data_IF_543626082549
#
_entry.id   IF_543626082549
#
_cell.length_a   1.000
_cell.length_b   1.000
_cell.length_c   1.000
_cell.angle_alpha   90.00
_cell.angle_beta   90.00
_cell.angle_gamma   90.00
#
_symmetry.space_group_name_H-M   'P 1'
#
loop_
_entity.id
_entity.type
_entity.pdbx_description
1 polymer ?
#
# COMPACT_ATOMS: atom_id res chain seq x y z
N UNK A 1 -1.07 5.03 -6.78
CA UNK A 1 -0.54 6.48 -7.31
C UNK A 1 0.94 6.44 -7.86
N UNK A 2 0.98 6.08 -9.11
CA UNK A 2 2.58 6.48 -9.78
C UNK A 2 3.00 8.17 -9.79
N UNK A 3 3.97 8.50 -8.46
CA UNK A 3 4.56 9.78 -8.81
C UNK A 3 5.68 9.61 -9.33
N UNK A 4 5.86 8.59 -10.43
CA UNK A 4 6.75 8.44 -11.43
C UNK A 4 6.45 9.52 -12.24
N UNK A 5 7.10 10.67 -12.53
CA UNK A 5 7.34 11.72 -13.45
C UNK A 5 7.61 11.12 -14.59
N UNK A 6 7.82 10.32 -15.20
CA UNK A 6 8.53 9.27 -16.30
C UNK A 6 7.72 9.02 -17.50
N UNK A 7 6.44 9.63 -17.08
CA UNK A 7 4.95 9.55 -17.88
C UNK A 7 5.44 10.87 -19.52
N UNK A 8 4.82 10.81 -20.59
CA UNK A 8 5.32 11.97 -21.55
C UNK A 8 4.06 12.49 -20.89
N UNK A 9 3.84 13.19 -20.09
CA UNK A 9 3.03 14.29 -19.53
C UNK A 9 2.86 15.48 -20.09
N UNK A 10 4.02 15.90 -20.43
CA UNK A 10 4.39 16.93 -21.86
C UNK A 10 3.65 17.25 -22.73
N UNK A 11 3.44 15.59 -23.46
CA UNK A 11 2.15 15.80 -24.52
C UNK A 11 0.82 16.10 -24.39
N UNK A 12 0.25 16.27 -23.16
CA UNK A 12 -0.75 16.73 -23.16
C UNK A 12 -0.78 18.10 -22.93
N UNK A 13 -0.10 18.90 -23.03
CA UNK A 13 0.14 20.10 -22.89
C UNK A 13 0.32 21.27 -24.15
N UNK A 14 0.27 21.81 -24.86
CA UNK A 14 0.53 23.07 -25.72
C UNK A 14 2.01 23.61 -25.00
N UNK A 15 3.35 23.97 -26.44
CA UNK A 15 3.95 24.90 -26.17
C UNK A 15 5.05 23.98 -25.49
N UNK A 16 5.73 22.47 -24.71
CA UNK A 16 6.34 22.14 -24.13
C UNK A 16 7.41 22.70 -23.92
N UNK A 17 8.40 23.38 -24.92
CA UNK A 17 9.58 24.28 -25.01
C UNK A 17 9.65 25.37 -24.13
N UNK A 18 8.74 26.07 -23.58
CA UNK A 18 8.70 27.22 -23.11
C UNK A 18 8.95 26.95 -22.31
N UNK A 19 8.87 25.69 -21.31
CA UNK A 19 8.94 24.96 -20.26
C UNK A 19 10.64 24.49 -19.76
N UNK A 20 10.99 23.95 -21.02
CA UNK A 20 12.74 24.14 -21.05
C UNK A 20 13.49 25.22 -21.06
N UNK A 21 12.85 26.37 -21.24
CA UNK A 21 13.40 27.77 -21.39
C UNK A 21 13.33 28.23 -19.89
N UNK A 22 11.91 27.95 -19.36
CA UNK A 22 11.65 28.34 -17.54
C UNK A 22 12.75 27.83 -17.00
N UNK A 23 12.48 26.32 -17.76
CA UNK A 23 13.87 25.41 -16.34
C UNK A 23 15.47 25.76 -16.85
N UNK A 24 15.77 26.16 -17.85
CA UNK A 24 17.03 27.04 -18.11
C UNK A 24 17.37 27.97 -17.76
N UNK A 25 16.68 29.04 -17.66
CA UNK A 25 17.11 30.16 -17.26
C UNK A 25 16.49 30.68 -16.16
N UNK A 26 15.86 30.22 -15.28
CA UNK A 26 14.74 30.16 -14.00
C UNK A 26 15.41 29.30 -13.05
N UNK A 27 15.27 28.08 -12.98
CA UNK A 27 15.56 26.69 -12.23
C UNK A 27 16.83 26.47 -12.18
N UNK A 28 17.42 26.22 -13.17
CA UNK A 28 18.84 25.87 -13.55
C UNK A 28 19.38 24.38 -12.60
N UNK A 29 18.65 24.31 -11.70
CA UNK A 29 19.70 23.28 -10.80
C UNK A 29 18.14 22.63 -9.84
N UNK A 30 18.67 21.01 -10.17
CA UNK A 30 17.63 19.89 -9.97
C UNK A 30 16.95 20.52 -8.20
N UNK A 31 18.19 21.26 -7.49
CA UNK A 31 17.87 21.14 -5.86
C UNK A 31 16.71 22.47 -5.85
N UNK A 32 17.11 23.61 -6.17
CA UNK A 32 15.79 24.24 -6.53
C UNK A 32 14.70 23.63 -7.28
N UNK A 33 14.42 23.12 -8.50
CA UNK A 33 12.84 22.22 -8.25
C UNK A 33 12.35 21.68 -7.09
N UNK A 34 13.47 20.83 -6.79
CA UNK A 34 12.98 19.88 -5.88
C UNK A 34 12.00 20.44 -4.51
N UNK A 35 13.35 21.89 -4.42
CA UNK A 35 12.86 22.80 -3.34
C UNK A 35 11.30 24.20 -3.60
N UNK A 36 10.71 23.99 -5.37
CA UNK A 36 9.65 24.67 -5.06
C UNK A 36 8.67 23.42 -5.62
N UNK A 37 8.62 22.22 -5.69
CA UNK A 37 8.15 21.24 -6.21
C UNK A 37 7.17 20.77 -4.53
N UNK A 38 8.39 20.68 -3.34
CA UNK A 38 7.98 20.21 -2.49
C UNK A 38 7.08 21.41 -1.52
N UNK A 39 7.40 23.38 -1.85
CA UNK A 39 6.57 24.28 -1.20
C UNK A 39 5.74 23.99 -1.84
N UNK A 40 5.33 23.76 -2.86
CA UNK A 40 3.82 23.92 -3.96
C UNK A 40 2.64 22.98 -3.25
N UNK A 41 3.64 21.71 -3.12
CA UNK A 41 2.46 20.64 -2.15
C UNK A 41 2.20 20.97 -0.60
N UNK A 42 0.39 21.11 -0.61
CA UNK A 42 0.09 21.10 0.91
C UNK A 42 0.34 19.94 1.74
N UNK A 43 0.34 20.60 3.49
CA UNK A 43 0.76 19.82 3.89
C UNK A 43 -0.74 19.84 4.87
N UNK A 44 -0.61 19.30 5.88
CA UNK A 44 -1.95 19.59 6.82
C UNK A 44 -2.28 20.97 7.21
N UNK A 45 -3.30 21.16 7.86
CA UNK A 45 -3.80 23.10 7.89
C UNK A 45 -4.97 22.50 9.32
N UNK A 46 -5.28 23.95 9.80
CA UNK A 46 -6.56 23.92 10.65
C UNK A 46 -7.73 23.55 10.48
N UNK A 47 -7.72 22.89 9.14
CA UNK A 47 -9.03 21.69 9.08
C UNK A 47 -8.78 20.31 9.63
N UNK A 48 -7.49 20.05 8.94
CA UNK A 48 -6.95 18.67 9.30
C UNK A 48 -6.73 18.47 10.28
N UNK A 49 -5.68 18.84 11.26
CA UNK A 49 -5.28 18.75 13.02
C UNK A 49 -5.64 19.99 14.04
N UNK A 50 -5.51 19.33 15.04
CA UNK A 50 -5.83 20.51 16.14
C UNK A 50 -4.96 21.73 16.56
N UNK A 51 -3.43 20.95 16.25
CA UNK A 51 -2.34 21.20 16.64
C UNK A 51 -0.92 21.31 15.22
N UNK A 52 -1.57 22.51 14.78
CA UNK A 52 -0.82 22.84 13.77
C UNK A 52 0.26 23.08 13.27
N UNK A 53 0.64 24.03 14.55
CA UNK A 53 1.98 24.82 14.81
C UNK A 53 2.79 23.63 14.89
N UNK A 54 2.34 22.60 15.85
CA UNK A 54 3.75 21.92 16.34
C UNK A 54 3.67 20.38 14.75
N UNK A 55 2.57 20.48 14.22
CA UNK A 55 2.83 19.91 12.88
C UNK A 55 4.00 20.62 11.86
N UNK A 56 3.67 21.88 11.49
CA UNK A 56 4.40 23.01 10.79
C UNK A 56 5.90 23.01 10.92
N UNK A 57 6.36 22.80 12.68
CA UNK A 57 7.79 22.58 13.01
C UNK A 57 8.39 21.67 12.95
N UNK A 58 7.38 20.12 12.93
CA UNK A 58 7.81 19.14 12.63
C UNK A 58 8.07 19.17 10.98
N UNK A 59 7.02 19.39 10.52
CA UNK A 59 7.36 19.88 8.36
C UNK A 59 8.43 20.33 8.10
N UNK A 60 9.04 21.22 8.98
CA UNK A 60 10.04 21.89 8.32
C UNK A 60 11.24 21.39 8.85
N UNK A 61 11.44 20.76 9.78
CA UNK A 61 12.46 19.94 10.45
C UNK A 61 12.95 18.91 9.33
N UNK A 62 12.21 18.41 8.38
CA UNK A 62 12.41 17.48 7.20
C UNK A 62 12.54 18.38 5.87
N UNK A 63 11.72 19.01 5.78
CA UNK A 63 11.69 20.03 4.25
C UNK A 63 12.00 21.08 4.46
N UNK A 64 12.76 21.39 5.54
CA UNK A 64 13.39 22.96 5.80
C UNK A 64 12.39 24.31 5.13
N UNK A 65 12.99 25.03 4.39
CA UNK A 65 12.17 25.97 4.20
C UNK A 65 10.57 26.02 3.05
N UNK A 66 11.15 24.32 2.32
CA UNK A 66 9.63 23.73 1.62
C UNK A 66 8.85 23.11 2.39
N UNK A 67 8.89 23.42 3.46
CA UNK A 67 7.67 23.37 4.47
C UNK A 67 6.26 24.14 4.16
N UNK A 68 4.73 23.98 4.37
CA UNK A 68 3.65 24.35 4.01
C UNK A 68 3.30 25.61 4.28
N UNK A 69 3.97 26.52 5.23
CA UNK A 69 3.99 27.61 5.44
C UNK A 69 4.78 28.59 4.25
N UNK A 70 5.44 28.15 3.09
CA UNK A 70 6.44 28.89 2.36
C UNK A 70 5.72 30.37 1.56
N UNK A 71 5.59 31.42 1.93
CA UNK A 71 5.33 32.67 1.57
C UNK A 71 5.08 32.48 -0.33
N UNK A 72 4.13 32.43 -0.46
CA UNK A 72 4.38 33.31 -2.13
C UNK A 72 3.76 34.58 -2.31
N UNK A 73 5.10 35.50 -3.16
CA UNK A 73 4.50 36.79 -3.68
C UNK A 73 3.34 37.21 -3.93
N UNK A 74 2.95 36.24 -4.99
CA UNK A 74 1.76 36.26 -5.49
C UNK A 74 0.74 34.89 -5.29
N UNK A 75 -0.12 34.68 -4.46
CA UNK A 75 -0.66 33.40 -4.05
C UNK A 75 -2.26 32.83 -4.96
N UNK A 76 -2.65 34.09 -5.98
CA UNK A 76 -3.74 33.80 -6.77
C UNK A 76 -3.42 32.70 -7.80
N UNK A 77 -2.47 32.17 -7.83
CA UNK A 77 -2.64 31.31 -8.72
C UNK A 77 -1.78 29.76 -8.25
N UNK A 78 -2.18 30.05 -6.73
CA UNK A 78 -1.74 28.39 -5.68
C UNK A 78 -2.68 28.23 -5.34
N UNK A 79 -4.10 27.08 -5.50
CA UNK A 79 -4.96 26.56 -4.94
C UNK A 79 -4.41 25.68 -3.61
N UNK A 80 -4.84 26.00 -2.69
CA UNK A 80 -5.18 25.57 -1.01
C UNK A 80 -6.21 24.46 -1.37
N UNK A 81 -7.23 24.04 -2.18
CA UNK A 81 -8.03 23.02 -2.11
C UNK A 81 -7.86 21.85 -3.49
N UNK A 82 -7.32 21.21 -3.13
CA UNK A 82 -7.55 20.00 -4.33
C UNK A 82 -7.17 20.32 -5.53
N UNK A 83 -5.93 19.12 -6.20
CA UNK A 83 -5.78 18.75 -7.47
C UNK A 83 -5.37 19.48 -8.49
N UNK A 84 -5.28 20.41 -8.49
CA UNK A 84 -5.19 21.58 -9.20
C UNK A 84 -4.32 22.77 -9.19
N UNK A 85 -3.13 22.57 -9.15
CA UNK A 85 -2.52 23.62 -8.73
C UNK A 85 -2.57 24.39 -10.30
N UNK A 86 -1.98 25.01 -11.12
CA UNK A 86 -1.34 25.77 -12.25
C UNK A 86 -0.27 25.41 -12.20
N UNK A 87 0.60 25.99 -10.60
CA UNK A 87 2.19 25.64 -10.70
C UNK A 87 2.85 23.82 -10.34
N UNK A 88 2.05 23.66 -9.72
CA UNK A 88 2.06 22.00 -9.68
C UNK A 88 2.48 21.26 -11.45
N UNK A 89 1.39 21.62 -11.93
CA UNK A 89 1.31 21.19 -13.40
C UNK A 89 2.70 21.65 -14.05
N UNK A 90 2.65 22.98 -14.10
CA UNK A 90 4.09 23.46 -14.53
C UNK A 90 5.60 22.86 -14.20
N UNK A 91 5.65 22.68 -13.09
CA UNK A 91 6.39 21.46 -12.48
C UNK A 91 6.86 20.49 -13.11
N UNK A 92 5.27 19.70 -13.15
CA UNK A 92 5.36 17.75 -13.31
C UNK A 92 5.78 17.98 -14.60
N UNK A 93 5.39 19.13 -16.10
CA UNK A 93 5.71 18.69 -17.06
C UNK A 93 7.27 19.17 -17.08
N UNK A 94 8.16 19.76 -16.39
CA UNK A 94 9.52 20.34 -16.73
C UNK A 94 9.86 19.63 -15.99
N UNK A 95 9.50 18.48 -14.70
CA UNK A 95 10.31 16.77 -14.60
C UNK A 95 10.14 16.23 -15.65
N UNK A 96 8.80 16.02 -16.31
CA UNK A 96 8.73 15.00 -17.42
C UNK A 96 9.88 15.05 -18.73
N UNK A 97 9.74 16.88 -18.60
CA UNK A 97 10.71 16.84 -19.64
C UNK A 97 12.27 16.84 -19.71
N UNK A 98 13.02 17.25 -18.30
CA UNK A 98 13.83 17.23 -18.06
C UNK A 98 14.47 15.87 -17.47
N UNK A 99 13.63 15.09 -17.12
CA UNK A 99 13.59 13.66 -16.07
C UNK A 99 14.10 13.99 -15.28
N UNK A 100 13.66 14.72 -14.48
CA UNK A 100 13.69 14.85 -12.56
C UNK A 100 13.44 14.12 -12.09
N UNK A 101 14.04 13.27 -11.41
CA UNK A 101 13.93 12.13 -10.42
C UNK A 101 14.59 12.62 -9.22
N UNK A 102 13.59 12.79 -8.18
CA UNK A 102 14.47 13.00 -6.78
C UNK A 102 15.46 11.65 -6.73
N UNK A 103 16.27 12.02 -5.94
CA UNK A 103 17.42 10.67 -5.56
C UNK A 103 16.62 10.28 -4.41
N UNK A 104 16.87 8.40 -4.72
CA UNK A 104 16.03 7.24 -3.63
C UNK A 104 16.90 7.90 -2.30
N UNK A 105 18.49 8.28 -2.34
CA UNK A 105 18.73 8.40 -1.00
C UNK A 105 18.02 9.90 -0.13
N UNK A 106 17.50 11.08 -1.06
CA UNK A 106 17.42 11.52 -0.53
C UNK A 106 15.88 11.67 0.41
N UNK A 107 15.11 10.98 -0.43
CA UNK A 107 13.31 10.39 0.07
C UNK A 107 13.68 9.50 1.04
N UNK A 108 14.69 8.45 0.99
CA UNK A 108 14.93 7.88 2.27
C UNK A 108 15.52 8.18 3.35
N UNK A 109 16.04 9.02 3.46
CA UNK A 109 16.94 9.92 4.09
C UNK A 109 15.35 11.16 5.22
N UNK A 110 14.46 11.63 4.33
CA UNK A 110 13.25 12.17 4.74
C UNK A 110 12.25 10.59 5.20
N UNK A 111 12.31 9.98 5.13
CA UNK A 111 11.48 8.75 5.73
C UNK A 111 11.92 8.19 7.10
N UNK A 112 13.83 7.98 7.31
CA UNK A 112 14.28 7.92 8.31
C UNK A 112 14.17 9.25 9.20
N UNK A 113 14.08 10.49 9.00
CA UNK A 113 13.90 11.37 9.89
C UNK A 113 12.14 11.12 10.40
N UNK A 114 11.15 11.30 9.56
CA UNK A 114 9.73 10.59 10.03
C UNK A 114 9.35 9.81 11.06
N UNK A 115 10.21 8.90 10.92
CA UNK A 115 10.64 8.04 11.69
C UNK A 115 11.01 8.09 13.09
N UNK A 116 11.72 9.13 13.04
CA UNK A 116 12.46 9.23 14.75
C UNK A 116 11.14 10.63 15.27
N UNK A 117 9.94 10.70 14.44
CA UNK A 117 9.27 11.51 14.72
C UNK A 117 8.61 10.89 16.29
N UNK A 118 8.64 12.12 17.38
CA UNK A 118 7.91 11.61 18.31
C UNK A 118 6.32 11.03 18.09
N UNK A 119 6.06 10.42 18.47
CA UNK A 119 4.43 9.43 18.42
C UNK A 119 3.01 10.76 18.18
N UNK A 120 3.35 11.51 18.85
CA UNK A 120 1.87 12.60 19.08
C UNK A 120 2.56 13.36 18.08
N UNK A 121 3.30 13.36 17.21
CA UNK A 121 3.43 14.12 15.37
C UNK A 121 3.21 12.97 14.52
N UNK A 122 4.00 11.60 14.80
CA UNK A 122 3.66 10.79 13.91
C UNK A 122 1.73 10.46 13.77
N UNK A 123 1.13 10.31 14.96
CA UNK A 123 -0.21 10.18 14.61
C UNK A 123 -1.16 11.62 15.81
N UNK A 124 -0.99 13.10 15.30
CA UNK A 124 -1.82 13.47 15.07
C UNK A 124 -3.79 13.33 15.30
N UNK A 125 -4.15 14.63 16.41
CA UNK A 125 -5.03 14.49 16.66
C UNK A 125 -5.76 15.41 15.60
N UNK A 126 -7.08 15.01 14.98
CA UNK A 126 -8.00 15.74 13.77
C UNK A 126 -8.46 16.83 14.19
N UNK A 127 -8.62 18.07 13.73
CA UNK A 127 -9.74 18.96 13.76
C UNK A 127 -10.84 18.51 14.06
N UNK A 128 -11.98 19.13 14.60
CA UNK A 128 -13.46 19.09 14.51
C UNK A 128 -13.82 19.55 13.15
N UNK A 129 -14.51 18.57 12.76
CA UNK A 129 -15.27 18.41 10.83
C UNK A 129 -16.63 18.48 11.32
N UNK A 130 -17.47 19.01 10.65
CA UNK A 130 -18.89 19.51 10.33
C UNK A 130 -19.02 18.39 10.31
N UNK A 131 -18.31 17.91 9.01
CA UNK A 131 -18.65 16.77 8.13
C UNK A 131 -18.08 15.26 8.95
N UNK A 132 -17.74 15.20 9.68
CA UNK A 132 -17.31 13.91 10.33
C UNK A 132 -18.55 13.11 10.16
N UNK A 133 -17.52 12.15 9.42
CA UNK A 133 -18.56 10.24 8.98
C UNK A 133 -17.99 9.61 10.04
N UNK A 134 -19.19 8.47 9.92
CA UNK A 134 -18.52 7.85 11.30
C UNK A 134 -17.28 6.88 11.55
N UNK A 135 -16.82 7.03 10.36
CA UNK A 135 -15.69 6.07 9.79
C UNK A 135 -14.48 7.49 10.26
N UNK A 136 -14.82 8.58 10.07
CA UNK A 136 -13.49 9.60 10.85
C UNK A 136 -14.02 9.83 12.12
N UNK A 137 -15.18 9.34 12.57
CA UNK A 137 -15.00 9.72 13.92
C UNK A 137 -14.25 8.24 14.65
N UNK A 138 -14.36 7.14 14.57
CA UNK A 138 -13.61 6.08 14.65
C UNK A 138 -12.06 6.18 14.40
N UNK A 139 -11.63 7.48 14.03
CA UNK A 139 -9.57 7.53 13.33
C UNK A 139 -9.60 8.96 14.02
N UNK A 140 -9.72 8.86 15.57
CA UNK A 140 -9.39 10.26 16.10
C UNK A 140 -7.72 11.02 15.59
N UNK A 141 -7.23 10.12 15.38
CA UNK A 141 -5.92 10.46 14.72
C UNK A 141 -6.02 10.44 13.16
N UNK A 142 -4.59 11.38 12.87
CA UNK A 142 -4.28 11.17 11.22
C UNK A 142 -2.86 11.27 11.15
N UNK A 143 -2.40 10.09 10.27
CA UNK A 143 -0.97 9.39 10.28
C UNK A 143 -0.02 10.90 9.31
N UNK A 144 0.97 11.73 9.81
CA UNK A 144 2.09 12.07 9.57
C UNK A 144 2.44 12.28 7.70
N UNK A 145 2.71 10.58 7.77
CA UNK A 145 2.90 10.23 6.43
C UNK A 145 1.71 9.73 4.98
N UNK A 146 0.71 10.44 5.81
CA UNK A 146 -0.63 10.70 4.69
C UNK A 146 -0.51 11.99 4.33
N UNK A 147 0.06 13.34 4.57
CA UNK A 147 0.21 14.46 3.61
C UNK A 147 0.33 14.28 2.13
N UNK A 148 -0.04 15.09 1.19
CA UNK A 148 0.47 14.68 0.09
C UNK A 148 2.09 14.68 -0.24
N UNK A 149 3.04 15.64 0.41
CA UNK A 149 4.09 16.06 0.45
C UNK A 149 5.20 14.53 0.70
N UNK A 150 4.60 14.21 2.11
CA UNK A 150 4.91 12.41 2.09
C UNK A 150 4.65 11.06 1.32
N UNK A 151 3.71 11.65 1.13
CA UNK A 151 3.49 10.86 -0.16
C UNK A 151 3.77 10.54 -1.14
N UNK A 152 4.29 11.59 -1.92
CA UNK A 152 5.24 11.49 -2.78
C UNK A 152 6.08 11.36 -2.84
N UNK A 153 7.24 11.46 -1.30
CA UNK A 153 8.56 11.42 -0.64
C UNK A 153 8.57 9.43 -0.34
N UNK A 154 7.34 9.08 -0.26
CA UNK A 154 7.11 7.71 0.50
C UNK A 154 7.06 6.93 -0.63
N UNK A 155 6.27 7.27 -2.10
CA UNK A 155 6.59 6.63 -3.22
C UNK A 155 7.88 6.62 -3.30
N UNK A 156 8.60 7.63 -3.54
CA UNK A 156 10.17 7.57 -3.94
C UNK A 156 11.25 6.44 -3.73
N UNK A 157 10.50 6.80 -2.11
CA UNK A 157 11.31 6.09 -1.04
C UNK A 157 11.32 4.52 -0.68
N UNK A 158 10.39 3.87 -1.42
CA UNK A 158 9.55 2.41 -1.76
C UNK A 158 10.41 2.32 -3.20
N UNK A 159 10.33 2.74 -3.81
CA UNK A 159 11.18 2.54 -5.09
C UNK A 159 12.46 1.62 -5.36
N UNK A 160 12.59 0.93 -5.89
CA UNK A 160 13.74 0.24 -6.22
C UNK A 160 13.62 -0.61 -7.93
N UNK A 161 14.40 -1.03 -8.16
CA UNK A 161 14.58 -1.61 -9.70
C UNK A 161 15.13 -2.68 -9.84
N UNK A 162 16.03 -3.08 -8.91
CA UNK A 162 16.68 -4.52 -8.76
C UNK A 162 17.02 -5.29 -7.12
N UNK A 163 17.33 -6.55 -7.11
CA UNK A 163 17.09 -7.13 -5.70
C UNK A 163 17.67 -6.58 -4.93
N UNK A 164 18.97 -6.03 -5.47
CA UNK A 164 20.49 -5.16 -4.10
C UNK A 164 19.37 -4.19 -3.71
N UNK A 165 19.39 -3.16 -4.37
CA UNK A 165 17.88 -2.00 -3.79
C UNK A 165 16.95 -2.22 -3.17
N UNK A 166 15.70 -3.48 -3.31
CA UNK A 166 15.12 -3.87 -3.03
C UNK A 166 15.62 -4.25 -1.44
N UNK A 167 16.97 -5.32 -1.18
CA UNK A 167 17.31 -5.62 0.09
C UNK A 167 17.86 -4.27 1.00
N UNK A 168 17.87 -3.36 0.40
CA UNK A 168 18.53 -2.54 0.95
C UNK A 168 16.90 -1.44 1.24
N UNK A 169 15.79 -1.64 0.60
CA UNK A 169 14.53 -1.01 0.64
C UNK A 169 13.71 -1.55 1.80
N UNK A 170 14.02 -2.90 1.96
CA UNK A 170 13.00 -3.74 2.72
C UNK A 170 13.48 -2.92 4.57
N UNK A 171 14.48 -3.24 4.82
CA UNK A 171 14.89 -2.85 6.35
C UNK A 171 14.28 -1.57 7.22
N UNK A 172 14.09 -0.57 5.85
CA UNK A 172 13.77 0.67 6.04
C UNK A 172 11.94 0.33 6.06
N UNK A 173 11.48 0.06 5.02
CA UNK A 173 10.19 -0.17 5.27
C UNK A 173 9.31 -0.79 6.36
N UNK A 174 10.31 -1.98 6.50
CA UNK A 174 9.77 -2.80 8.25
C UNK A 174 9.69 -1.92 9.33
N UNK A 175 10.86 -0.67 9.12
CA UNK A 175 10.81 -0.12 10.61
C UNK A 175 9.79 0.99 10.46
N UNK A 176 9.52 1.15 9.29
CA UNK A 176 8.35 2.34 9.21
C UNK A 176 6.69 1.64 9.55
N UNK A 177 6.68 0.40 9.01
CA UNK A 177 5.51 -0.40 10.14
C UNK A 177 5.99 -0.53 11.04
N UNK A 178 7.06 -1.13 12.00
CA UNK A 178 7.17 -1.26 13.47
C UNK A 178 6.79 0.36 14.20
N UNK A 179 7.38 1.75 13.32
CA UNK A 179 7.17 2.31 14.61
C UNK A 179 5.82 2.55 14.38
N UNK A 180 5.17 2.92 12.85
CA UNK A 180 3.98 4.10 13.02
C UNK A 180 2.44 2.64 13.58
N UNK A 181 2.74 1.43 13.58
CA UNK A 181 2.17 0.61 13.65
C UNK A 181 0.77 0.75 13.23
N UNK A 182 0.28 0.85 11.81
CA UNK A 182 -0.41 1.16 11.06
C UNK A 182 -1.99 0.56 11.59
N UNK A 183 -2.02 -0.25 11.96
CA UNK A 183 -2.96 -1.22 12.20
C UNK A 183 -3.50 -0.62 13.28
N UNK A 184 -2.60 -0.58 14.23
CA UNK A 184 -3.36 -0.29 15.87
C UNK A 184 -3.95 1.46 15.48
N UNK A 185 -3.19 2.60 14.78
CA UNK A 185 -4.21 4.00 15.04
C UNK A 185 -5.34 4.32 13.80
N UNK A 186 -5.27 3.11 13.23
CA UNK A 186 -6.24 3.20 12.02
C UNK A 186 -6.77 2.27 11.32
N UNK A 187 -7.24 1.30 12.30
CA UNK A 187 -8.57 0.39 12.76
C UNK A 187 -9.11 0.39 10.96
N UNK A 188 -9.25 -0.83 10.34
CA UNK A 188 -10.02 -1.19 9.25
C UNK A 188 -11.70 -0.86 10.16
N UNK A 189 -12.24 -0.21 9.10
CA UNK A 189 -13.93 -0.12 9.93
C UNK A 189 -14.58 -0.86 8.61
N UNK A 190 -14.37 -0.98 7.74
CA UNK A 190 -14.90 -1.88 6.82
C UNK A 190 -14.83 -3.70 7.02
N UNK A 191 -15.71 -4.27 6.58
CA UNK A 191 -15.23 -6.12 6.94
C UNK A 191 -14.24 -6.28 6.05
N UNK A 192 -13.47 -5.44 4.86
CA UNK A 192 -12.44 -5.86 4.22
C UNK A 192 -10.81 -5.13 5.14
N UNK A 193 -10.88 -6.27 6.33
CA UNK A 193 -9.89 -6.36 6.98
C UNK A 193 -8.43 -5.63 6.69
N UNK A 194 -8.19 -5.19 5.09
CA UNK A 194 -6.56 -5.10 4.86
C UNK A 194 -5.82 -4.23 6.08
N UNK A 195 -4.58 -4.58 6.06
CA UNK A 195 -3.72 -4.45 6.73
C UNK A 195 -3.22 -2.96 6.25
N UNK A 196 -2.78 -2.26 6.58
CA UNK A 196 -2.49 -0.78 6.35
C UNK A 196 -0.71 -0.34 6.09
N UNK A 197 -0.21 -1.49 6.59
CA UNK A 197 1.27 -1.24 6.76
C UNK A 197 1.47 -1.72 5.29
N UNK A 198 2.78 -0.66 5.15
CA UNK A 198 3.38 -0.80 3.77
C UNK A 198 3.56 -1.85 2.93
N UNK A 199 5.05 -2.71 4.23
CA UNK A 199 4.92 -4.36 3.57
C UNK A 199 4.25 -4.73 3.00
N UNK A 200 3.95 -5.44 2.11
CA UNK A 200 2.72 -6.43 1.45
C UNK A 200 3.07 -8.11 1.78
N UNK A 201 2.25 -8.86 1.30
CA UNK A 201 3.02 -10.68 1.20
C UNK A 201 3.58 -10.80 0.43
N UNK A 202 3.73 -9.96 -1.06
CA UNK A 202 4.75 -9.90 -1.91
C UNK A 202 6.58 -9.65 -2.16
N UNK A 203 5.99 -8.46 -0.35
CA UNK A 203 7.31 -8.34 -0.16
C UNK A 203 8.04 -8.99 0.92
N UNK A 204 7.67 -9.56 1.67
CA UNK A 204 7.96 -10.67 3.08
C UNK A 204 8.54 -12.26 1.97
N UNK A 205 7.79 -12.37 0.77
CA UNK A 205 8.20 -13.44 0.16
C UNK A 205 9.55 -13.51 -0.46
N UNK A 206 9.54 -12.11 -1.11
CA UNK A 206 11.32 -11.52 -1.98
C UNK A 206 12.18 -11.22 -0.82
N UNK A 207 11.39 -10.70 0.41
CA UNK A 207 12.85 -10.78 1.32
C UNK A 207 13.38 -11.87 1.32
N UNK A 208 12.41 -13.17 2.05
CA UNK A 208 12.65 -14.82 1.75
C UNK A 208 13.63 -15.51 0.89
N UNK A 209 13.20 -14.81 -0.40
CA UNK A 209 13.95 -15.23 -1.71
C UNK A 209 14.89 -15.22 -1.73
N UNK A 210 15.28 -13.89 -1.39
CA UNK A 210 16.97 -13.22 -1.12
C UNK A 210 17.57 -13.19 0.12
N UNK A 211 17.44 -14.43 0.99
CA UNK A 211 17.76 -14.35 2.21
C UNK A 211 17.84 -13.46 3.09
N UNK A 212 17.03 -12.33 3.17
CA UNK A 212 16.96 -11.09 3.84
C UNK A 212 16.15 -11.53 4.94
N UNK A 213 15.22 -12.99 4.97
CA UNK A 213 14.64 -13.14 6.25
C UNK A 213 14.58 -14.54 5.92
N UNK A 214 14.44 -15.14 7.58
CA UNK A 214 14.57 -16.41 7.64
C UNK A 214 13.02 -17.51 6.88
N UNK A 215 13.23 -18.51 6.60
CA UNK A 215 11.51 -19.18 6.36
C UNK A 215 10.28 -18.77 7.80
N UNK A 216 11.32 -18.96 9.03
CA UNK A 216 10.25 -19.06 9.96
C UNK A 216 9.47 -17.47 10.33
N UNK A 217 10.51 -16.48 9.97
CA UNK A 217 10.41 -15.01 9.99
C UNK A 217 9.21 -14.66 8.94
N UNK A 218 9.24 -15.48 7.97
CA UNK A 218 8.17 -14.87 7.10
C UNK A 218 6.64 -15.41 7.51
N UNK A 219 6.63 -16.52 8.11
CA UNK A 219 5.45 -17.51 8.58
C UNK A 219 4.62 -16.55 9.68
N UNK A 220 6.17 -15.76 10.61
CA UNK A 220 5.70 -15.18 11.80
C UNK A 220 5.57 -13.61 11.24
N UNK A 221 5.17 -13.72 10.08
CA UNK A 221 5.06 -12.35 9.62
C UNK A 221 3.64 -12.11 9.20
N UNK A 222 3.07 -13.29 8.22
CA UNK A 222 1.83 -13.87 8.11
C UNK A 222 0.53 -13.59 9.48
N UNK A 223 1.24 -14.16 10.38
CA UNK A 223 0.44 -13.31 11.84
C UNK A 223 0.46 -12.16 12.47
N UNK A 224 1.22 -11.96 12.56
CA UNK A 224 1.70 -10.51 13.39
C UNK A 224 1.76 -9.62 12.75
N UNK A 225 1.90 -9.24 11.63
CA UNK A 225 2.39 -8.14 10.42
C UNK A 225 1.23 -7.60 9.38
N UNK A 226 0.78 -9.09 8.82
CA UNK A 226 -0.15 -9.08 7.44
C UNK A 226 -1.47 -9.39 8.07
N UNK A 227 -1.33 -10.54 8.38
CA UNK A 227 -2.95 -11.07 9.28
C UNK A 227 -3.37 -12.50 7.88
N UNK A 228 -3.49 -13.05 8.67
CA UNK A 228 -3.68 -14.33 7.80
C UNK A 228 -4.35 -14.64 6.49
N UNK A 229 -5.90 -13.85 6.80
CA UNK A 229 -6.71 -13.59 5.48
C UNK A 229 -6.59 -13.08 4.46
N UNK A 230 -5.21 -11.75 4.62
CA UNK A 230 -4.61 -10.71 3.77
C UNK A 230 -4.05 -11.98 2.97
N UNK A 231 -2.60 -12.66 3.85
CA UNK A 231 -1.92 -13.31 3.40
C UNK A 231 -2.61 -14.67 2.03
N UNK A 232 -3.41 -15.03 2.56
CA UNK A 232 -4.16 -16.35 1.80
C UNK A 232 -4.68 -15.46 0.21
N UNK A 233 -5.61 -14.33 0.82
CA UNK A 233 -5.76 -13.36 -0.06
C UNK A 233 -4.98 -12.78 -1.63
N UNK A 234 -4.09 -12.55 -0.86
CA UNK A 234 -2.91 -11.76 -1.65
C UNK A 234 -1.79 -12.72 -2.30
N UNK A 235 -1.58 -14.06 -1.98
CA UNK A 235 -1.04 -14.64 -2.40
C UNK A 235 -2.08 -15.91 -3.73
N UNK A 236 -3.19 -15.81 -3.19
CA UNK A 236 -4.46 -16.11 -3.79
C UNK A 236 -4.48 -15.79 -4.90
N UNK A 237 -4.44 -14.42 -5.73
CA UNK A 237 -4.17 -13.65 -6.45
C UNK A 237 -3.20 -14.21 -7.84
N UNK A 238 -2.33 -14.86 -7.36
CA UNK A 238 -1.12 -15.23 -8.62
C UNK A 238 -2.18 -16.53 -8.94
N UNK A 239 -3.54 -16.94 -8.38
CA UNK A 239 -3.40 -18.77 -8.68
C UNK A 239 -5.01 -18.52 -9.84
N UNK A 240 -5.61 -17.14 -9.83
CA UNK A 240 -6.75 -16.72 -10.41
C UNK A 240 -6.64 -16.93 -12.04
N UNK A 241 -7.53 -17.92 -12.17
CA UNK A 241 -7.56 -17.99 -13.83
C UNK A 241 -7.84 -16.57 -15.10
N UNK A 242 -7.84 -15.60 -14.12
CA UNK A 242 -7.96 -14.17 -14.87
C UNK A 242 -7.40 -13.32 -13.48
N UNK A 243 -5.67 -13.12 -13.75
CA UNK A 243 -5.16 -11.91 -12.81
C UNK A 243 -5.81 -10.80 -13.34
N UNK A 244 -5.90 -9.58 -12.40
CA UNK A 244 -6.29 -8.22 -12.73
C UNK A 244 -4.90 -7.20 -13.49
N UNK A 245 -4.83 -6.56 -14.60
CA UNK A 245 -3.76 -5.56 -14.99
C UNK A 245 -3.20 -4.64 -13.36
N UNK A 246 -4.23 -4.33 -12.42
CA UNK A 246 -3.47 -4.12 -10.86
C UNK A 246 -2.78 -4.76 -10.53
N UNK A 247 -3.14 -6.28 -10.29
CA UNK A 247 -2.09 -7.55 -9.73
C UNK A 247 -0.91 -7.42 -10.39
N UNK A 248 -0.93 -7.57 -11.84
CA UNK A 248 0.01 -8.08 -12.68
C UNK A 248 0.90 -6.63 -12.50
N UNK A 249 0.45 -5.47 -12.89
CA UNK A 249 1.34 -4.55 -12.16
C UNK A 249 2.06 -4.26 -10.79
N UNK A 250 1.61 -5.15 -9.96
CA UNK A 250 2.06 -5.01 -8.93
C UNK A 250 2.73 -5.91 -8.63
N UNK A 251 2.97 -7.15 -9.53
CA UNK A 251 4.02 -8.62 -9.74
C UNK A 251 5.10 -8.38 -10.58
N UNK A 252 4.77 -7.33 -11.46
CA UNK A 252 6.34 -7.03 -11.95
C UNK A 252 7.42 -7.16 -11.80
N UNK A 253 7.35 -6.24 -10.60
CA UNK A 253 8.79 -5.82 -9.67
C UNK A 253 9.43 -7.25 -8.28
N UNK A 254 8.52 -8.16 -8.51
CA UNK A 254 8.63 -9.46 -7.97
C UNK A 254 9.22 -10.70 -8.85
N UNK A 255 8.73 -10.80 -10.15
CA UNK A 255 8.52 -11.86 -10.92
C UNK A 255 8.30 -11.54 -12.34
N UNK A 256 9.23 -12.34 -13.58
CA UNK A 256 8.57 -11.55 -14.91
C UNK A 256 6.97 -11.70 -15.06
N UNK A 257 6.43 -11.22 -15.92
CA UNK A 257 4.73 -10.91 -16.04
C UNK A 257 5.33 -10.71 -17.53
N UNK A 258 3.99 -11.11 -18.19
CA UNK A 258 3.58 -10.36 -19.85
C UNK A 258 1.99 -9.75 -19.05
N UNK A 259 2.39 -8.63 -19.52
CA UNK A 259 1.38 -7.53 -19.32
C UNK A 259 0.08 -7.46 -20.32
N UNK A 260 -0.04 -8.00 -21.06
CA UNK A 260 -0.99 -8.15 -22.43
C UNK A 260 -1.22 -9.35 -21.73
N UNK A 261 -1.32 -10.12 -21.67
CA UNK A 261 -1.65 -11.92 -21.27
C UNK A 261 -1.99 -11.65 -19.91
N UNK A 262 -1.61 -10.82 -19.30
CA UNK A 262 -1.45 -10.80 -17.60
C UNK A 262 -1.40 -12.00 -16.96
N UNK A 263 -0.11 -12.50 -17.36
CA UNK A 263 0.01 -13.86 -16.70
C UNK A 263 1.37 -13.52 -16.24
N UNK A 264 1.92 -13.99 -15.18
CA UNK A 264 3.25 -14.19 -14.22
C UNK A 264 3.78 -16.03 -14.70
N UNK A 265 5.46 -15.48 -15.12
CA UNK A 265 5.96 -16.70 -15.11
C UNK A 265 5.88 -17.64 -13.63
N UNK A 266 5.26 -19.12 -14.44
CA UNK A 266 5.44 -20.03 -12.92
C UNK A 266 6.36 -20.97 -12.75
N UNK A 267 7.01 -20.87 -13.78
CA UNK A 267 8.79 -21.45 -13.21
C UNK A 267 9.51 -20.34 -12.28
N UNK A 268 9.51 -19.00 -12.20
CA UNK A 268 10.40 -18.43 -11.50
C UNK A 268 10.55 -18.91 -10.10
N UNK A 269 11.41 -18.53 -9.12
CA UNK A 269 11.26 -19.18 -8.23
C UNK A 269 10.46 -18.27 -7.12
N UNK A 270 10.59 -16.96 -7.25
CA UNK A 270 9.15 -16.29 -6.34
C UNK A 270 7.67 -17.09 -6.53
N UNK A 271 7.39 -17.24 -7.92
CA UNK A 271 6.15 -17.93 -7.83
C UNK A 271 6.07 -19.08 -7.18
N UNK A 272 7.19 -19.84 -6.95
CA UNK A 272 7.21 -21.14 -6.94
C UNK A 272 7.11 -21.32 -5.11
N UNK A 273 7.77 -20.20 -4.59
CA UNK A 273 7.65 -19.84 -2.86
C UNK A 273 6.61 -19.62 -2.35
N UNK A 274 5.25 -18.80 -3.45
CA UNK A 274 4.32 -18.25 -2.98
C UNK A 274 3.22 -18.91 -2.94
N UNK A 275 3.33 -20.20 -4.02
CA UNK A 275 2.61 -21.25 -4.22
C UNK A 275 2.74 -22.24 -2.98
N UNK A 276 4.16 -22.67 -2.67
CA UNK A 276 4.32 -23.18 -1.52
C UNK A 276 3.67 -23.05 -0.03
N UNK A 277 3.64 -21.12 0.18
CA UNK A 277 3.32 -20.45 1.17
C UNK A 277 2.16 -20.45 0.90
N UNK A 278 1.35 -20.47 0.36
CA UNK A 278 -0.18 -19.96 -0.30
C UNK A 278 -0.60 -21.64 0.61
N UNK A 279 0.04 -22.94 -0.28
CA UNK A 279 -0.67 -24.40 0.18
C UNK A 279 -0.32 -24.86 1.45
N UNK A 280 0.52 -23.86 2.39
CA UNK A 280 0.79 -24.37 3.58
C UNK A 280 -0.18 -23.80 4.63
N UNK A 281 -0.84 -21.89 4.33
CA UNK A 281 -1.39 -21.30 4.84
C UNK A 281 -3.21 -21.91 4.63
N UNK A 282 -2.98 -22.38 3.78
CA UNK A 282 -4.66 -22.40 3.43
C UNK A 282 -4.59 -24.20 3.87
N UNK A 283 -3.58 -25.06 3.57
CA UNK A 283 -3.78 -26.30 4.65
C UNK A 283 -3.99 -26.33 6.23
N UNK A 284 -3.18 -25.35 6.77
CA UNK A 284 -3.39 -24.98 8.01
C UNK A 284 -4.72 -24.69 8.40
N UNK A 285 -5.32 -23.77 7.93
CA UNK A 285 -6.77 -23.10 7.75
C UNK A 285 -7.77 -24.77 7.44
N UNK A 286 -7.75 -25.43 6.83
CA UNK A 286 -8.42 -26.32 6.58
C UNK A 286 -7.99 -27.61 7.32
N UNK A 287 -7.23 -28.02 7.90
CA UNK A 287 -6.85 -28.82 9.30
C UNK A 287 -7.80 -28.12 10.32
N UNK A 288 -7.88 -27.14 10.63
CA UNK A 288 -9.37 -26.36 11.70
C UNK A 288 -10.33 -26.46 11.16
N UNK A 289 -10.61 -25.77 10.00
CA UNK A 289 -11.94 -25.67 9.73
C UNK A 289 -13.09 -26.66 9.14
N UNK A 290 -12.49 -28.08 8.51
CA UNK A 290 -13.12 -29.40 8.19
C UNK A 290 -13.50 -30.39 9.59
N UNK A 291 -12.68 -29.86 10.59
CA UNK A 291 -13.21 -31.07 11.95
C UNK A 291 -14.05 -30.12 12.98
N UNK A 292 -14.29 -28.50 12.59
CA UNK A 292 -15.30 -27.87 13.45
C UNK A 292 -16.57 -28.33 13.76
N UNK A 293 -16.97 -27.66 15.04
CA UNK A 293 -18.39 -27.88 15.21
C UNK A 293 -19.06 -26.47 14.36
N UNK A 294 -20.40 -26.03 14.96
CA UNK A 294 -21.34 -25.30 14.12
C UNK A 294 -20.26 -23.62 14.67
N UNK A 295 -20.01 -23.78 15.46
CA UNK A 295 -18.71 -22.43 15.81
C UNK A 295 -17.97 -21.84 15.28
N UNK A 296 -17.59 -20.67 14.96
CA UNK A 296 -16.56 -19.91 14.12
C UNK A 296 -15.74 -20.10 14.51
N UNK A 297 -14.36 -20.77 14.37
CA UNK A 297 -13.10 -20.17 14.48
C UNK A 297 -12.43 -19.15 13.93
N UNK A 298 -11.26 -19.14 14.79
CA UNK A 298 -10.33 -17.74 14.13
C UNK A 298 -9.98 -17.66 12.70
N UNK A 299 -10.01 -18.79 12.10
CA UNK A 299 -9.86 -19.06 10.22
C UNK A 299 -10.81 -19.18 9.42
N UNK A 300 -12.27 -18.83 10.29
CA UNK A 300 -13.38 -19.03 9.84
C UNK A 300 -13.55 -17.58 8.37
N UNK A 301 -12.96 -16.65 9.11
CA UNK A 301 -12.58 -15.15 8.37
C UNK A 301 -11.78 -15.21 7.25
N UNK A 302 -10.91 -16.18 7.15
CA UNK A 302 -9.85 -16.48 6.27
C UNK A 302 -10.27 -17.49 4.91
N UNK A 303 -11.22 -18.45 4.90
CA UNK A 303 -11.77 -19.07 4.11
C UNK A 303 -12.31 -19.03 3.32
N UNK A 304 -13.46 -17.65 3.38
CA UNK A 304 -13.55 -16.77 2.30
C UNK A 304 -13.10 -16.08 0.93
N UNK A 305 -11.43 -16.44 1.66
CA UNK A 305 -10.14 -15.46 0.74
C UNK A 305 -9.41 -16.78 -0.33
N UNK A 306 -9.60 -17.86 0.36
CA UNK A 306 -9.49 -18.80 -0.50
C UNK A 306 -9.32 -19.24 -1.94
N UNK A 307 -8.63 -19.20 -2.56
CA UNK A 307 -9.08 -18.76 -4.20
C UNK A 307 -9.00 -20.40 -5.09
N UNK A 308 -7.87 -21.12 -4.54
CA UNK A 308 -7.94 -22.14 -5.31
C UNK A 308 -7.31 -23.46 -3.67
N UNK A 309 -7.47 -24.96 -4.06
CA UNK A 309 -6.96 -26.14 -3.33
C UNK A 309 -7.01 -27.25 -4.53
N UNK A 310 -5.86 -27.41 -4.50
CA UNK A 310 -5.47 -29.02 -5.11
C UNK A 310 -5.17 -30.12 -4.58
N UNK A 311 -6.76 -30.69 -4.25
CA UNK A 311 -6.39 -31.89 -3.30
C UNK A 311 -7.93 -32.66 -3.49
N UNK A 312 -7.61 -34.04 -3.96
CA UNK A 312 -8.70 -34.73 -4.31
C UNK A 312 -8.89 -35.12 -2.72
N UNK A 313 -7.65 -35.31 -2.16
CA UNK A 313 -8.26 -35.55 -0.52
C UNK A 313 -8.81 -34.32 0.29
N UNK A 314 -8.23 -33.21 0.00
CA UNK A 314 -9.31 -32.14 0.38
C UNK A 314 -10.87 -31.82 0.29
N UNK A 315 -10.82 -32.08 -1.19
CA UNK A 315 -12.02 -32.20 -1.75
C UNK A 315 -13.17 -33.24 -0.96
N UNK A 316 -12.91 -34.46 -0.59
CA UNK A 316 -12.98 -35.24 0.16
C UNK A 316 -13.88 -34.78 1.45
N UNK A 317 -12.51 -34.41 2.65
CA UNK A 317 -12.79 -33.46 3.40
C UNK A 317 -13.48 -32.66 3.59
N UNK A 318 -13.63 -31.71 2.44
CA UNK A 318 -14.63 -30.76 2.55
C UNK A 318 -16.05 -31.33 2.40
N UNK A 319 -16.66 -32.27 1.27
CA UNK A 319 -17.61 -33.05 0.78
C UNK A 319 -17.98 -33.83 2.45
N UNK A 320 -17.55 -34.41 3.31
CA UNK A 320 -17.44 -34.88 4.69
C UNK A 320 -18.21 -33.77 5.61
N UNK A 321 -17.07 -32.65 6.08
CA UNK A 321 -17.09 -31.53 6.51
C UNK A 321 -18.56 -30.82 6.51
N UNK A 322 -19.20 -30.82 5.05
CA UNK A 322 -20.25 -30.23 5.08
C UNK A 322 -21.63 -31.15 5.39
N UNK A 323 -21.26 -32.26 5.01
CA UNK A 323 -22.52 -33.57 5.45
C UNK A 323 -23.94 -33.56 4.73
N UNK A 324 -24.65 -32.93 6.05
CA UNK A 324 -26.14 -32.62 5.02
C UNK A 324 -26.74 -31.43 4.79
N UNK A 325 -25.62 -30.72 4.87
CA UNK A 325 -25.44 -29.16 5.27
C UNK A 325 -26.49 -28.60 3.33
N UNK A 326 -27.61 -27.72 3.55
CA UNK A 326 -27.51 -27.56 2.41
C UNK A 326 -26.63 -26.18 1.74
N UNK A 327 -26.21 -26.46 0.82
CA UNK A 327 -25.46 -25.25 0.14
C UNK A 327 -25.85 -23.79 -0.02
N UNK A 328 -25.29 -22.92 0.59
CA UNK A 328 -25.68 -22.06 0.85
C UNK A 328 -25.96 -21.04 -0.21
N UNK A 329 -27.44 -20.21 -0.24
CA UNK A 329 -27.97 -19.90 -1.94
C UNK A 329 -27.38 -18.35 -1.25
N UNK A 330 -27.53 -17.44 -0.28
CA UNK A 330 -27.20 -15.97 0.45
C UNK A 330 -26.30 -15.46 -0.34
N UNK A 331 -24.69 -16.50 -0.37
CA UNK A 331 -23.55 -15.85 -1.21
C UNK A 331 -23.52 -14.77 -2.24
N UNK A 332 -24.99 -15.30 -3.04
CA UNK A 332 -24.98 -14.27 -4.42
C UNK A 332 -25.74 -12.78 -4.24
N UNK A 333 -25.96 -12.57 -2.85
CA UNK A 333 -26.57 -11.23 -2.61
C UNK A 333 -26.37 -10.84 -1.70
N UNK A 334 -25.18 -11.23 -0.80
CA UNK A 334 -25.03 -10.58 0.42
C UNK A 334 -23.37 -10.42 0.37
N UNK A 335 -22.82 -9.02 0.75
CA UNK A 335 -22.06 -7.82 1.36
C UNK A 335 -21.48 -8.43 2.57
N UNK A 336 -21.67 -8.81 3.29
CA UNK A 336 -21.72 -10.14 4.60
C UNK A 336 -21.12 -11.19 4.15
N UNK A 337 -19.65 -11.56 4.31
CA UNK A 337 -19.01 -12.86 4.16
C UNK A 337 -19.41 -13.91 5.31
N UNK A 338 -20.55 -14.76 5.23
CA UNK A 338 -21.07 -15.19 6.78
C UNK A 338 -19.92 -15.94 6.93
N UNK A 339 -19.27 -15.80 8.29
CA UNK A 339 -18.31 -16.67 8.62
C UNK A 339 -18.74 -18.69 9.21
N UNK A 340 -19.85 -18.73 9.32
CA UNK A 340 -20.67 -19.90 9.63
C UNK A 340 -20.08 -20.95 8.75
N UNK A 341 -20.50 -21.95 9.56
CA UNK A 341 -19.98 -23.51 8.70
C UNK A 341 -20.32 -23.81 7.27
N UNK A 342 -21.47 -23.65 6.57
CA UNK A 342 -22.41 -23.59 5.87
C UNK A 342 -22.04 -22.76 4.94
N UNK A 343 -21.43 -21.88 5.00
CA UNK A 343 -20.67 -20.30 4.03
C UNK A 343 -19.59 -20.89 4.14
N UNK A 344 -18.49 -21.05 4.66
CA UNK A 344 -17.27 -21.72 4.51
C UNK A 344 -16.99 -22.74 3.75
N UNK A 345 -18.25 -23.99 4.01
CA UNK A 345 -18.16 -25.17 3.51
C UNK A 345 -18.56 -25.03 1.90
N UNK A 346 -19.50 -24.09 1.65
CA UNK A 346 -20.08 -23.81 0.32
C UNK A 346 -18.96 -22.89 -0.40
N UNK A 347 -18.20 -22.03 -0.22
CA UNK A 347 -17.48 -21.31 -0.71
C UNK A 347 -15.92 -22.23 -0.82
N UNK A 348 -15.58 -23.31 0.00
CA UNK A 348 -14.66 -24.22 -0.23
C UNK A 348 -15.07 -25.50 -1.33
N UNK A 349 -15.97 -25.43 -1.75
CA UNK A 349 -16.25 -26.44 -2.94
C UNK A 349 -16.74 -25.47 -4.20
N UNK A 350 -16.43 -24.00 -4.09
CA UNK A 350 -16.67 -23.21 -5.19
C UNK A 350 -15.08 -22.95 -5.94
N UNK A 351 -14.04 -22.73 -4.94
CA UNK A 351 -13.05 -22.57 -5.49
C UNK A 351 -12.08 -23.68 -6.10
#
# INVERSE_FOLDING_TARGET
>A
MNYEYSGETWKRYPFPELWDEVYDTIIKDPKVYFSLYYAIQTGFDETDVKDVETYRKAERTIFGDSWSGYHYNDPKYVSSHGGHSLYLSILDIIASRKNLVLPSEIARAAVVMAIRLPENIRWMEKAPSRYATYVSEQRPTICFLRTNKFRSILTRACHYENDDEFSAVFPLLYQVDQVYQFDAHEPTINYTNNTRNILSMFAYVKAYELGIITKDFLYKAVFEKIGLRFAVSELGELFRPNISIYTIRNLRVYAPVDEEKRTVDTECRFYKICLEVYEKLVNLILDVELVRGDTPTVFSIAVSRISRIESISRLMQILLALGKDPLDRNTYYSYTSGNGKKECMSHLLKV
#
